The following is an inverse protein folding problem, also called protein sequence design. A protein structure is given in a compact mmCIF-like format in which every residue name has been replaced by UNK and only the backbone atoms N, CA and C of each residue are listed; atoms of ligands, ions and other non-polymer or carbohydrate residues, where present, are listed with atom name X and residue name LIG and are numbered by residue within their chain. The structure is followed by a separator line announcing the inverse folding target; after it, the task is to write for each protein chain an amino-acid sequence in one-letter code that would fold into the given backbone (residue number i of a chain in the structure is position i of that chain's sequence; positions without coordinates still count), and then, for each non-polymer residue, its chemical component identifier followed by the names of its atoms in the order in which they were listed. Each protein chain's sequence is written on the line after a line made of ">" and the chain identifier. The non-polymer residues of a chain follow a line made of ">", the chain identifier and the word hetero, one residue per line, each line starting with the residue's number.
data_IF_333084462266
#
_entry.id   IF_333084462266
#
_cell.length_a   1.000
_cell.length_b   1.000
_cell.length_c   1.000
_cell.angle_alpha   90.00
_cell.angle_beta   90.00
_cell.angle_gamma   90.00
#
_symmetry.space_group_name_H-M   'P 1'
#
loop_
_entity.id
_entity.type
_entity.pdbx_description
1 polymer ?
#
# COMPACT_ATOMS: atom_id res chain seq x y z
N UNK A 1 -0.80 -32.01 -20.62
CA UNK A 1 -1.71 -31.83 -19.52
C UNK A 1 -1.13 -31.59 -18.62
N UNK A 2 -0.17 -29.74 -18.75
CA UNK A 2 0.35 -29.68 -17.83
C UNK A 2 0.97 -28.27 -17.76
N UNK A 3 -0.01 -27.26 -18.39
CA UNK A 3 0.41 -26.07 -18.65
C UNK A 3 -0.83 -24.85 -17.45
N UNK A 4 -1.80 -25.78 -16.83
CA UNK A 4 -2.52 -25.35 -16.06
C UNK A 4 -1.45 -24.94 -14.44
N UNK A 5 -0.89 -25.85 -13.63
CA UNK A 5 -0.30 -25.73 -12.80
C UNK A 5 0.65 -24.81 -12.55
N UNK A 6 1.55 -24.35 -13.61
CA UNK A 6 2.52 -23.13 -12.97
C UNK A 6 1.56 -21.77 -13.21
N UNK A 7 0.68 -22.10 -14.19
CA UNK A 7 -0.34 -20.54 -13.99
C UNK A 7 -0.89 -20.25 -12.90
N UNK A 8 -1.29 -20.99 -12.52
CA UNK A 8 -2.11 -21.58 -10.82
C UNK A 8 -1.28 -21.11 -9.94
N UNK A 9 0.18 -21.23 -9.99
CA UNK A 9 0.81 -20.90 -8.93
C UNK A 9 1.50 -19.02 -8.78
N UNK A 10 1.69 -19.36 -10.22
CA UNK A 10 1.99 -17.28 -10.12
C UNK A 10 0.65 -16.50 -10.22
N UNK A 11 0.11 -17.08 -10.40
CA UNK A 11 -1.01 -16.10 -9.83
C UNK A 11 -1.89 -16.04 -8.48
N UNK A 12 -1.71 -17.29 -7.71
CA UNK A 12 -1.50 -17.77 -6.01
C UNK A 12 -0.59 -16.58 -5.61
N UNK A 13 0.92 -16.76 -6.26
CA UNK A 13 1.60 -16.03 -5.75
C UNK A 13 1.81 -14.29 -5.55
N UNK A 14 0.87 -14.49 -6.58
CA UNK A 14 0.86 -12.58 -6.94
C UNK A 14 -0.13 -12.14 -5.66
N UNK A 15 -1.56 -13.14 -5.39
CA UNK A 15 -2.66 -12.97 -4.53
C UNK A 15 -1.94 -12.89 -3.29
N UNK A 16 -1.25 -13.89 -2.42
CA UNK A 16 -0.39 -13.59 -1.66
C UNK A 16 0.51 -12.13 -1.30
N UNK A 17 1.08 -12.06 -2.37
CA UNK A 17 1.63 -10.90 -1.96
C UNK A 17 1.50 -9.43 -1.92
N UNK A 18 0.09 -9.62 -2.67
CA UNK A 18 -0.72 -8.30 -2.72
C UNK A 18 -1.35 -8.16 -1.21
N UNK A 19 -1.72 -9.18 -0.63
CA UNK A 19 -2.30 -9.36 0.74
C UNK A 19 -1.49 -9.03 1.81
N UNK A 20 -0.09 -9.31 1.42
CA UNK A 20 0.47 -9.37 2.32
C UNK A 20 1.43 -7.95 2.25
N UNK A 21 1.31 -7.24 0.96
CA UNK A 21 1.46 -5.44 0.94
C UNK A 21 0.91 -4.74 1.54
N UNK A 22 -0.96 -5.30 1.13
CA UNK A 22 -1.52 -4.09 1.87
C UNK A 22 -1.50 -4.23 3.38
N UNK A 23 -1.48 -5.88 4.00
CA UNK A 23 -1.52 -5.87 5.52
C UNK A 23 -0.27 -5.34 6.22
N UNK A 24 0.86 -5.35 5.50
CA UNK A 24 2.18 -4.24 6.15
C UNK A 24 1.90 -3.07 6.36
N UNK A 25 1.46 -2.58 5.08
CA UNK A 25 1.06 -1.27 5.28
C UNK A 25 0.12 -0.78 6.24
N UNK A 26 -1.59 -1.41 6.41
CA UNK A 26 -2.19 -1.32 7.22
C UNK A 26 -1.54 -1.28 8.50
N UNK A 27 -0.56 -1.92 8.57
CA UNK A 27 0.36 -1.88 10.11
C UNK A 27 1.05 -0.65 10.68
N UNK A 28 1.90 -0.63 9.51
CA UNK A 28 2.71 0.83 9.61
C UNK A 28 1.42 2.06 9.37
N UNK A 29 0.35 2.40 9.19
CA UNK A 29 -0.24 2.88 9.06
C UNK A 29 -0.89 3.19 10.18
N UNK A 30 -1.34 2.29 11.31
CA UNK A 30 -1.68 2.47 12.83
C UNK A 30 -1.01 2.87 13.59
N UNK A 31 0.49 2.28 13.08
CA UNK A 31 1.33 2.85 14.10
C UNK A 31 1.07 4.51 13.94
N UNK A 32 1.70 4.62 12.76
CA UNK A 32 1.94 5.88 12.72
C UNK A 32 0.96 6.76 13.90
N UNK A 33 -0.26 6.41 13.27
CA UNK A 33 -1.82 6.99 13.92
C UNK A 33 -1.76 7.13 15.41
N UNK A 34 -1.23 5.69 15.97
CA UNK A 34 -1.48 5.90 17.69
C UNK A 34 0.16 6.84 17.90
N UNK A 35 0.71 6.74 17.84
CA UNK A 35 2.04 7.61 17.93
C UNK A 35 2.09 8.78 17.74
N UNK A 36 1.28 9.58 16.46
CA UNK A 36 1.18 10.95 16.51
C UNK A 36 -0.15 11.21 17.52
N UNK A 37 -0.81 10.81 17.75
CA UNK A 37 -2.04 10.29 18.24
C UNK A 37 -2.06 10.84 19.83
N UNK A 38 -0.89 9.89 20.44
CA UNK A 38 0.15 10.03 21.95
C UNK A 38 0.73 11.35 21.52
N UNK A 39 1.70 11.63 20.96
CA UNK A 39 2.29 13.12 20.97
C UNK A 39 1.48 14.42 20.85
N UNK A 40 0.26 14.03 20.20
CA UNK A 40 -0.77 15.08 19.82
C UNK A 40 -1.44 15.44 21.19
N UNK A 41 -1.56 14.04 22.29
CA UNK A 41 -2.04 14.43 23.58
C UNK A 41 -1.31 14.39 24.42
N UNK A 42 -0.09 14.47 24.40
CA UNK A 42 1.59 14.88 25.47
C UNK A 42 1.45 16.75 25.18
N UNK A 43 1.12 16.88 23.67
CA UNK A 43 1.42 18.37 23.53
C UNK A 43 0.05 18.93 24.24
N UNK A 44 -1.13 18.36 23.99
CA UNK A 44 -2.45 19.57 24.71
C UNK A 44 -2.46 19.33 25.98
N UNK A 45 -1.87 18.13 26.42
CA UNK A 45 -1.42 18.13 28.08
C UNK A 45 -0.32 19.18 28.52
N UNK A 46 0.41 19.48 28.30
CA UNK A 46 1.63 20.30 28.71
C UNK A 46 1.11 21.73 28.30
N UNK A 47 0.20 22.28 27.86
CA UNK A 47 -0.15 23.49 28.13
C UNK A 47 0.24 23.94 26.66
N UNK A 48 0.49 24.01 25.59
CA UNK A 48 0.45 24.00 24.26
C UNK A 48 0.85 25.51 23.89
N UNK A 49 2.37 25.43 23.83
CA UNK A 49 3.03 26.65 23.48
C UNK A 49 3.40 26.03 21.61
N UNK A 50 4.46 26.11 21.22
CA UNK A 50 4.82 25.71 19.91
C UNK A 50 4.84 24.47 19.78
N UNK A 51 4.06 24.26 18.28
CA UNK A 51 3.66 23.19 17.60
C UNK A 51 4.71 21.75 17.49
N UNK A 52 4.97 21.01 17.75
CA UNK A 52 6.11 20.13 17.80
C UNK A 52 6.03 19.53 16.88
N UNK A 53 4.19 18.93 17.36
CA UNK A 53 4.47 17.54 16.82
C UNK A 53 3.92 17.38 15.51
N UNK A 54 4.32 18.75 14.58
CA UNK A 54 4.35 18.59 13.13
C UNK A 54 5.32 17.86 12.76
N UNK A 55 6.61 18.21 13.29
CA UNK A 55 7.78 17.93 12.80
C UNK A 55 7.68 15.82 12.55
N UNK A 56 7.20 15.01 13.73
CA UNK A 56 7.04 13.28 13.11
C UNK A 56 6.32 13.57 12.76
N UNK A 57 4.71 14.36 12.36
CA UNK A 57 3.68 13.88 11.51
C UNK A 57 3.90 14.07 9.84
N UNK A 58 5.07 15.61 9.65
CA UNK A 58 4.73 16.36 8.40
C UNK A 58 6.35 14.38 7.61
N UNK A 59 7.52 14.52 8.66
CA UNK A 59 8.96 13.69 8.27
C UNK A 59 7.95 12.32 8.23
N UNK A 60 7.76 11.96 8.83
CA UNK A 60 7.31 10.21 8.84
C UNK A 60 6.23 9.89 7.83
N UNK A 61 5.07 11.02 7.85
CA UNK A 61 4.11 11.15 7.20
C UNK A 61 4.25 10.87 5.37
N UNK A 62 5.34 11.23 5.04
CA UNK A 62 5.91 11.48 3.72
C UNK A 62 5.75 10.07 3.33
N UNK A 63 6.57 9.35 4.11
CA UNK A 63 6.90 7.83 4.01
C UNK A 63 6.19 7.17 4.14
N UNK A 64 4.67 7.31 4.75
CA UNK A 64 3.58 6.47 5.03
C UNK A 64 3.09 6.68 3.74
N UNK A 65 2.78 7.83 3.07
CA UNK A 65 2.24 8.22 2.02
C UNK A 65 2.74 7.70 0.75
N UNK A 66 3.75 7.83 0.97
CA UNK A 66 4.98 6.63 -0.40
C UNK A 66 4.53 5.01 -0.61
N UNK A 67 4.44 4.44 0.85
CA UNK A 67 4.02 3.54 1.12
C UNK A 67 2.38 3.14 0.38
N UNK A 68 1.62 3.94 1.24
CA UNK A 68 0.37 3.99 0.42
C UNK A 68 0.41 4.07 -0.88
N UNK A 69 1.31 4.73 -1.77
CA UNK A 69 1.12 4.62 -3.21
C UNK A 69 1.31 3.25 -3.62
N UNK A 70 2.77 2.65 -2.82
CA UNK A 70 3.16 1.51 -3.26
C UNK A 70 2.16 0.23 -3.34
N UNK A 71 1.17 0.20 -1.80
CA UNK A 71 0.27 -0.80 -1.85
C UNK A 71 -0.90 -0.39 -2.30
N UNK A 72 -1.48 0.48 -2.87
CA UNK A 72 -2.73 0.74 -3.44
C UNK A 72 -2.37 1.05 -4.96
N UNK A 73 -1.44 1.53 -5.86
CA UNK A 73 -1.28 2.02 -7.13
C UNK A 73 -0.82 0.57 -7.84
N UNK A 74 -0.77 -0.35 -7.30
CA UNK A 74 -0.31 -1.81 -7.90
C UNK A 74 -1.97 -2.02 -8.07
N UNK A 75 -3.03 -1.41 -8.38
CA UNK A 75 -4.31 -1.85 -8.51
C UNK A 75 -5.04 -1.25 -9.64
N UNK A 76 -3.89 -0.49 -10.05
CA UNK A 76 -4.22 0.12 -12.03
C UNK A 76 -3.67 -1.17 -12.57
N UNK A 77 -4.22 -2.16 -13.64
CA UNK A 77 -3.79 -2.88 -14.33
C UNK A 77 -2.74 -1.89 -15.60
N UNK A 78 -1.59 -2.12 -15.67
CA UNK A 78 -0.94 -1.23 -16.63
C UNK A 78 -1.48 -1.49 -17.64
N UNK A 79 -1.51 -0.02 -18.71
CA UNK A 79 -2.06 -0.16 -19.95
C UNK A 79 -1.56 -1.01 -21.11
N UNK A 80 -0.26 -1.93 -20.76
CA UNK A 80 0.50 -2.37 -21.57
C UNK A 80 0.01 -4.28 -21.18
N UNK A 81 -0.05 -4.89 -19.64
CA UNK A 81 -1.26 -5.43 -20.00
C UNK A 81 -2.56 -5.50 -20.21
N UNK A 82 -3.30 -4.62 -20.30
CA UNK A 82 -4.88 -4.83 -20.68
C UNK A 82 -4.26 -4.78 -22.09
N UNK A 83 -3.53 -4.12 -22.98
CA UNK A 83 -3.71 -4.35 -24.22
C UNK A 83 -2.98 -5.13 -24.50
N UNK A 84 -2.08 -6.22 -23.72
CA UNK A 84 -1.61 -7.98 -23.95
C UNK A 84 -3.08 -8.96 -24.10
N UNK A 85 -3.75 -8.67 -22.82
CA UNK A 85 -5.19 -9.08 -22.98
C UNK A 85 -6.31 -9.04 -23.79
N UNK A 86 -6.01 -7.49 -24.21
CA UNK A 86 -7.29 -7.15 -25.23
C UNK A 86 -6.51 -8.13 -26.88
N UNK A 87 -5.28 -8.19 -27.43
CA UNK A 87 -4.94 -8.65 -27.97
C UNK A 87 -5.05 -10.45 -28.05
N UNK A 88 -4.86 -11.07 -26.86
CA UNK A 88 -4.82 -12.40 -26.81
C UNK A 88 -6.57 -13.10 -26.78
N UNK A 89 -7.48 -12.01 -26.33
CA UNK A 89 -8.55 -12.11 -26.67
C UNK A 89 -9.46 -11.93 -28.48
N UNK A 90 -8.83 -11.10 -28.89
CA UNK A 90 -8.94 -10.55 -30.14
C UNK A 90 -8.40 -11.93 -31.24
N UNK A 91 -7.67 -12.62 -31.21
CA UNK A 91 -6.68 -13.47 -31.59
C UNK A 91 -7.52 -14.91 -31.58
N UNK A 92 -8.83 -15.33 -30.98
CA UNK A 92 -9.16 -16.30 -30.69
C UNK A 92 -10.40 -16.09 -31.31
N UNK A 93 -10.58 -15.31 -32.12
CA UNK A 93 -12.27 -14.45 -33.03
C UNK A 93 -11.70 -14.89 -34.44
#
# INVERSE_FOLDING_TARGET
>A
MSIETPQREELRERAVRRLKKKRDFHIHLTIYVMVNAFLLAIWAMTGAGFFWPIFPIVGWGIGVVANAWDAYGDDVPTEGQISKEMDRLSRRR
#
